data_IF_529472913781
#
_entry.id   IF_529472913781
#
_cell.length_a   1.000
_cell.length_b   1.000
_cell.length_c   1.000
_cell.angle_alpha   90.00
_cell.angle_beta   90.00
_cell.angle_gamma   90.00
#
_symmetry.space_group_name_H-M   'P 1'
#
loop_
_entity.id
_entity.type
_entity.pdbx_description
1 polymer ?
#
# COMPACT_ATOMS: atom_id res chain seq x y z
N UNK A 1 17.50 -27.28 -15.98
CA UNK A 1 16.42 -28.29 -15.01
C UNK A 1 16.37 -28.06 -13.84
N UNK A 2 14.95 -27.20 -12.91
CA UNK A 2 14.53 -27.22 -12.17
C UNK A 2 14.65 -28.32 -10.83
N UNK A 3 15.16 -28.81 -10.29
CA UNK A 3 15.11 -29.68 -9.53
C UNK A 3 13.68 -29.56 -8.70
N UNK A 4 12.65 -30.66 -8.81
CA UNK A 4 11.41 -30.52 -8.26
C UNK A 4 11.54 -30.70 -6.77
N UNK A 5 10.99 -29.51 -6.22
CA UNK A 5 10.84 -29.55 -4.68
C UNK A 5 9.59 -30.84 -4.51
N UNK A 6 10.94 -32.15 -3.83
CA UNK A 6 10.22 -32.78 -2.60
C UNK A 6 9.00 -32.55 -1.96
N UNK A 7 7.87 -33.35 -1.41
CA UNK A 7 7.11 -33.05 -0.51
C UNK A 7 7.63 -32.68 0.76
N UNK A 8 7.74 -31.65 0.83
CA UNK A 8 8.61 -30.91 2.28
C UNK A 8 7.60 -30.05 3.16
N UNK A 9 7.71 -30.55 4.44
CA UNK A 9 6.86 -29.86 5.53
C UNK A 9 7.40 -28.72 5.81
N UNK A 10 6.70 -27.52 6.12
CA UNK A 10 6.84 -26.22 6.33
C UNK A 10 6.03 -25.40 7.37
N UNK A 11 6.68 -24.77 8.35
CA UNK A 11 5.81 -24.52 9.24
C UNK A 11 4.66 -23.44 9.14
N UNK A 12 5.79 -22.38 8.03
CA UNK A 12 4.64 -21.61 8.01
C UNK A 12 5.27 -20.81 6.04
N UNK A 13 4.22 -21.13 5.41
CA UNK A 13 4.45 -20.86 3.73
C UNK A 13 3.73 -19.26 3.32
N UNK A 14 4.27 -18.41 2.77
CA UNK A 14 3.78 -16.97 2.57
C UNK A 14 3.84 -16.93 1.20
N UNK A 15 2.87 -16.86 0.54
CA UNK A 15 2.39 -16.91 -0.80
C UNK A 15 2.68 -14.97 -1.33
N UNK A 16 3.71 -14.61 -1.30
CA UNK A 16 3.66 -13.22 -2.64
C UNK A 16 5.21 -12.88 -1.77
N UNK A 17 6.12 -12.24 -2.09
CA UNK A 17 7.20 -11.93 -1.91
C UNK A 17 7.30 -9.98 -1.70
N UNK A 18 5.92 -9.38 -1.91
CA UNK A 18 5.44 -8.23 -1.60
C UNK A 18 6.03 -7.59 -0.35
N UNK A 19 6.10 -6.62 -0.08
CA UNK A 19 5.88 -5.61 1.54
C UNK A 19 5.48 -6.40 2.34
N UNK A 20 3.81 -6.39 2.33
CA UNK A 20 2.99 -7.37 3.52
C UNK A 20 3.72 -8.62 3.27
N UNK A 21 4.11 -9.73 2.65
CA UNK A 21 4.36 -10.76 2.55
C UNK A 21 5.67 -11.18 3.37
N UNK A 22 7.16 -10.21 3.00
CA UNK A 22 7.80 -9.94 3.52
C UNK A 22 8.15 -9.66 5.05
N UNK A 23 6.96 -8.53 5.11
CA UNK A 23 6.86 -8.06 6.61
C UNK A 23 6.27 -9.25 7.72
N UNK A 24 5.45 -9.98 7.14
CA UNK A 24 4.46 -10.90 7.85
C UNK A 24 5.28 -12.11 7.96
N UNK A 25 6.78 -12.41 6.73
CA UNK A 25 7.71 -13.26 7.00
C UNK A 25 8.83 -12.94 8.36
N UNK A 26 9.05 -11.83 7.86
CA UNK A 26 10.18 -11.04 9.21
C UNK A 26 9.33 -11.12 11.00
N UNK A 27 7.91 -10.90 10.88
CA UNK A 27 7.23 -11.08 12.19
C UNK A 27 7.40 -12.46 12.62
N UNK A 28 6.93 -13.23 11.66
CA UNK A 28 7.21 -14.95 12.28
C UNK A 28 8.54 -15.76 12.38
N UNK A 29 9.34 -15.71 11.69
CA UNK A 29 10.75 -15.43 12.07
C UNK A 29 11.31 -15.12 13.52
N UNK A 30 10.89 -13.65 13.77
CA UNK A 30 11.13 -12.97 14.84
C UNK A 30 10.79 -13.91 16.05
N UNK A 31 9.05 -14.29 15.74
CA UNK A 31 9.05 -15.39 16.48
C UNK A 31 9.60 -16.55 16.90
N UNK A 32 10.55 -17.33 16.24
CA UNK A 32 10.96 -18.23 15.85
C UNK A 32 10.57 -19.43 15.07
N UNK A 33 9.16 -18.99 14.40
CA UNK A 33 8.76 -20.15 13.00
C UNK A 33 9.92 -20.02 12.20
N UNK A 34 9.72 -21.37 11.39
CA UNK A 34 10.40 -21.09 10.24
C UNK A 34 9.36 -21.03 8.99
N UNK A 35 9.98 -20.24 8.24
CA UNK A 35 9.42 -19.50 7.03
C UNK A 35 9.46 -19.95 5.33
N UNK A 36 8.83 -20.56 5.07
CA UNK A 36 8.97 -19.83 3.69
C UNK A 36 8.31 -19.19 2.83
N UNK A 37 8.53 -18.03 1.75
CA UNK A 37 8.13 -17.69 0.70
C UNK A 37 8.40 -17.77 -0.11
N UNK A 38 6.98 -17.68 -1.08
CA UNK A 38 7.12 -18.39 -2.62
C UNK A 38 6.50 -17.36 -3.39
N UNK A 39 6.48 -16.74 -4.58
CA UNK A 39 6.29 -15.47 -5.50
C UNK A 39 6.41 -15.96 -6.31
N UNK A 40 5.70 -15.66 -7.59
CA UNK A 40 5.50 -15.97 -8.95
C UNK A 40 6.09 -15.36 -10.15
N UNK A 41 6.81 -13.55 -9.34
CA UNK A 41 7.60 -13.42 -9.69
C UNK A 41 8.86 -12.97 -8.94
N UNK A 42 9.36 -12.24 -9.07
CA UNK A 42 10.69 -11.68 -8.21
C UNK A 42 10.15 -10.91 -7.03
N UNK A 43 11.03 -10.86 -6.31
CA UNK A 43 11.20 -9.73 -4.71
C UNK A 43 10.37 -8.59 -5.16
N UNK A 44 9.34 -8.14 -4.66
CA UNK A 44 8.75 -6.58 -4.40
C UNK A 44 7.88 -6.28 -6.17
N UNK A 45 8.46 -7.10 -7.16
CA UNK A 45 8.02 -6.97 -8.16
C UNK A 45 6.54 -6.20 -8.58
N UNK A 46 6.35 -6.23 -7.37
CA UNK A 46 4.23 -5.60 -7.36
C UNK A 46 3.98 -4.31 -7.27
N UNK A 47 3.33 -3.66 -6.21
CA UNK A 47 2.70 -2.54 -6.27
C UNK A 47 3.66 -1.96 -4.86
N UNK A 48 4.69 -2.68 -4.61
CA UNK A 48 6.07 -2.15 -3.17
C UNK A 48 6.99 -1.63 -3.99
N UNK A 49 7.49 -1.83 -5.43
CA UNK A 49 8.54 -0.89 -6.05
C UNK A 49 8.33 0.26 -6.16
N UNK A 50 7.39 0.69 -6.83
CA UNK A 50 7.21 2.19 -7.40
C UNK A 50 5.92 3.15 -6.89
N UNK A 51 5.48 2.71 -5.64
CA UNK A 51 4.89 3.83 -4.94
C UNK A 51 6.33 4.56 -4.46
N UNK A 52 5.14 5.80 -3.46
CA UNK A 52 6.07 7.07 -2.81
C UNK A 52 6.85 7.18 -2.20
N UNK A 53 6.81 5.74 -0.88
CA UNK A 53 7.41 5.41 0.10
C UNK A 53 7.14 5.81 1.72
N UNK A 54 5.85 6.61 1.50
CA UNK A 54 5.61 7.55 2.99
C UNK A 54 5.07 7.01 3.85
N UNK A 55 5.02 6.61 4.58
CA UNK A 55 4.39 6.19 6.01
C UNK A 55 3.64 7.12 6.66
N UNK A 56 2.85 7.36 6.43
CA UNK A 56 1.34 8.41 6.80
C UNK A 56 0.36 7.48 8.06
N UNK A 57 0.56 8.33 8.93
CA UNK A 57 -0.85 7.89 9.50
C UNK A 57 -1.46 9.12 9.94
N UNK A 58 -1.55 9.97 9.22
CA UNK A 58 -2.15 10.81 8.71
C UNK A 58 -3.07 10.90 7.55
N UNK A 59 -2.58 9.90 6.45
CA UNK A 59 -3.14 8.99 5.66
C UNK A 59 -4.69 7.72 6.11
N UNK A 60 -5.06 8.30 7.26
CA UNK A 60 -6.09 7.28 8.12
C UNK A 60 -7.41 7.37 7.61
N UNK A 61 -8.13 8.58 7.42
CA UNK A 61 -9.09 9.08 6.63
C UNK A 61 -9.21 7.96 4.97
N UNK A 62 -10.30 7.19 4.77
CA UNK A 62 -10.10 6.22 3.61
C UNK A 62 -10.73 6.43 2.56
N UNK A 63 -10.50 6.19 1.20
CA UNK A 63 -10.50 7.17 -0.19
C UNK A 63 -12.48 6.62 0.09
N UNK A 64 -13.44 5.90 0.52
CA UNK A 64 -14.22 5.11 0.51
C UNK A 64 -15.22 6.75 1.39
N UNK A 65 -15.36 8.28 1.35
CA UNK A 65 -15.28 9.22 1.86
C UNK A 65 -16.90 9.80 1.35
N UNK A 66 -17.73 10.61 1.84
CA UNK A 66 -19.19 11.08 1.45
C UNK A 66 -18.80 11.95 0.27
N UNK A 67 -17.52 12.57 0.25
CA UNK A 67 -17.57 13.65 -0.61
C UNK A 67 -17.18 12.61 -2.24
N UNK A 68 -16.31 11.74 -2.27
CA UNK A 68 -15.73 10.73 -3.16
C UNK A 68 -16.79 10.22 -4.04
N UNK A 69 -17.80 10.43 -4.30
CA UNK A 69 -18.96 9.80 -5.56
C UNK A 69 -18.93 11.08 -6.58
N UNK A 70 -19.25 12.33 -5.45
CA UNK A 70 -19.63 13.59 -6.88
C UNK A 70 -17.95 13.88 -7.36
N UNK A 71 -16.95 13.82 -6.44
CA UNK A 71 -15.55 13.86 -7.11
C UNK A 71 -15.55 13.33 -7.98
N UNK A 72 -16.01 11.99 -8.00
CA UNK A 72 -15.67 10.63 -8.69
C UNK A 72 -15.80 11.14 -10.34
N UNK A 73 -17.17 11.16 -10.18
CA UNK A 73 -18.21 11.67 -11.32
C UNK A 73 -18.13 13.21 -11.95
N UNK A 74 -16.76 13.72 -11.05
CA UNK A 74 -16.41 15.41 -11.89
C UNK A 74 -15.39 14.74 -12.47
N UNK A 75 -14.17 14.24 -11.85
CA UNK A 75 -13.37 13.65 -12.96
C UNK A 75 -13.32 12.74 -14.10
N UNK A 76 -14.64 12.07 -14.60
CA UNK A 76 -14.80 11.40 -15.26
C UNK A 76 -14.98 12.44 -16.91
N UNK A 77 -14.83 13.49 -16.61
CA UNK A 77 -15.34 14.55 -17.32
C UNK A 77 -13.96 15.47 -17.10
N UNK A 78 -13.04 15.30 -17.22
CA UNK A 78 -12.00 16.14 -16.93
C UNK A 78 -10.47 15.77 -17.05
N UNK A 79 -10.05 16.10 -18.15
CA UNK A 79 -8.35 15.81 -18.90
C UNK A 79 -7.85 15.91 -17.41
N UNK A 80 -6.64 14.93 -17.73
CA UNK A 80 -5.46 14.55 -16.13
C UNK A 80 -5.82 13.96 -14.65
N UNK A 81 -7.41 14.14 -14.55
CA UNK A 81 -7.68 13.92 -13.48
C UNK A 81 -7.16 12.65 -13.49
N UNK A 82 -7.01 12.70 -11.61
CA UNK A 82 -5.93 11.45 -11.29
C UNK A 82 -6.73 9.90 -11.31
N UNK A 83 -8.09 10.24 -11.28
CA UNK A 83 -9.20 9.02 -11.47
C UNK A 83 -9.62 8.92 -13.05
N UNK A 84 -9.14 7.40 -13.44
CA UNK A 84 -10.16 7.51 -14.94
C UNK A 84 -10.79 5.62 -14.24
N UNK A 85 -11.91 5.54 -14.54
CA UNK A 85 -12.68 4.09 -14.63
C UNK A 85 -12.91 3.44 -15.96
N UNK A 86 -12.48 2.78 -16.35
CA UNK A 86 -12.54 1.79 -17.53
C UNK A 86 -14.26 1.19 -17.72
N UNK A 87 -15.19 1.79 -18.44
CA UNK A 87 -16.04 1.60 -18.97
C UNK A 87 -16.23 -0.31 -18.95
N UNK A 88 -17.03 -0.76 -17.83
CA UNK A 88 -16.90 -2.28 -18.12
C UNK A 88 -18.25 -3.17 -17.62
N UNK A 89 -18.64 -4.14 -17.93
CA UNK A 89 -19.16 -5.41 -18.11
C UNK A 89 -19.44 -6.19 -17.17
N UNK A 90 -18.05 -6.33 -16.68
CA UNK A 90 -17.15 -7.87 -15.21
C UNK A 90 -18.40 -7.52 -14.06
N UNK A 91 -19.15 -8.49 -14.14
CA UNK A 91 -20.06 -8.73 -12.89
C UNK A 91 -19.21 -8.20 -11.16
N UNK A 92 -18.36 -8.77 -10.82
CA UNK A 92 -17.17 -8.77 -10.28
C UNK A 92 -16.59 -7.40 -9.95
N UNK A 93 -16.35 -6.46 -10.70
CA UNK A 93 -15.89 -5.30 -10.85
C UNK A 93 -17.29 -4.27 -10.70
N UNK A 94 -18.43 -4.85 -11.02
CA UNK A 94 -19.66 -4.05 -10.77
C UNK A 94 -20.20 -4.20 -9.47
N UNK A 95 -19.90 -5.63 -8.59
CA UNK A 95 -20.13 -5.46 -7.59
C UNK A 95 -18.98 -4.84 -6.36
N UNK A 96 -17.98 -5.28 -6.38
CA UNK A 96 -17.12 -4.26 -6.51
C UNK A 96 -17.10 -2.64 -6.15
N UNK A 97 -17.57 -1.81 -7.00
CA UNK A 97 -17.97 -0.55 -7.07
C UNK A 97 -19.44 -0.40 -6.26
N UNK A 98 -20.64 -1.33 -6.61
CA UNK A 98 -21.71 -0.78 -5.29
C UNK A 98 -20.91 -1.12 -4.32
N UNK A 99 -20.42 -1.90 -4.02
CA UNK A 99 -19.67 -2.40 -2.30
C UNK A 99 -18.98 -1.29 -2.06
N UNK A 100 -18.30 -0.57 -2.52
CA UNK A 100 -17.28 0.80 -2.30
C UNK A 100 -18.56 1.71 -1.55
N UNK A 101 -19.31 2.47 -3.41
CA UNK A 101 -20.39 3.65 -2.97
C UNK A 101 -21.12 3.04 -2.16
N UNK A 102 -21.82 2.11 -1.42
CA UNK A 102 -22.39 2.34 -0.20
C UNK A 102 -21.47 2.05 1.55
N UNK A 103 -19.87 2.32 1.06
CA UNK A 103 -19.26 2.28 2.05
C UNK A 103 -19.02 4.15 2.27
N UNK A 104 -19.19 4.96 0.98
CA UNK A 104 -18.90 6.90 1.02
C UNK A 104 -19.95 7.47 1.82
N UNK A 105 -20.21 6.38 3.07
CA UNK A 105 -20.92 7.67 3.67
C UNK A 105 -20.40 8.33 4.96
N UNK A 106 -20.15 9.48 6.03
CA UNK A 106 -19.93 9.10 7.34
C UNK A 106 -19.57 8.87 8.55
N UNK A 107 -20.56 7.74 8.45
CA UNK A 107 -20.37 6.35 9.59
C UNK A 107 -18.77 5.51 9.39
N UNK A 108 -19.29 5.13 8.19
CA UNK A 108 -18.13 4.07 7.53
C UNK A 108 -16.76 4.58 7.58
N UNK A 109 -17.21 6.11 6.76
CA UNK A 109 -15.33 6.96 6.97
C UNK A 109 -14.84 6.81 8.46
N UNK A 110 -15.81 7.23 9.44
CA UNK A 110 -14.64 7.34 10.58
C UNK A 110 -14.54 6.19 11.56
N UNK A 111 -15.62 5.81 11.34
CA UNK A 111 -14.75 3.69 11.37
C UNK A 111 -13.93 3.22 11.15
N UNK A 112 -13.65 3.44 9.40
CA UNK A 112 -12.62 3.51 8.61
C UNK A 112 -11.36 4.26 8.80
N UNK A 113 -11.04 5.11 9.41
CA UNK A 113 -9.73 6.29 9.76
C UNK A 113 -9.68 5.60 11.07
N UNK A 114 -10.40 5.42 11.94
CA UNK A 114 -10.04 4.80 13.53
C UNK A 114 -9.43 3.63 13.42
N UNK A 115 -9.69 2.60 12.52
CA UNK A 115 -9.64 0.90 12.24
C UNK A 115 -7.73 1.33 11.70
N UNK A 116 -7.78 2.13 10.57
CA UNK A 116 -6.42 2.35 9.62
C UNK A 116 -5.70 3.39 10.63
N UNK A 117 -6.11 4.39 11.23
CA UNK A 117 -4.96 4.50 12.19
C UNK A 117 -4.41 3.85 12.81
N UNK A 118 -5.09 3.53 13.77
CA UNK A 118 -4.38 2.08 14.79
C UNK A 118 -3.15 1.27 14.08
N UNK A 119 -4.07 0.77 12.76
CA UNK A 119 -2.57 -0.70 11.78
C UNK A 119 -1.68 0.77 11.84
N UNK A 120 -1.62 1.81 10.95
CA UNK A 120 -0.89 2.83 10.57
C UNK A 120 0.27 3.91 11.33
N UNK A 121 -0.56 3.78 12.38
CA UNK A 121 0.71 4.19 13.45
C UNK A 121 1.65 3.28 14.16
N UNK A 122 0.85 2.24 14.83
CA UNK A 122 1.35 0.95 15.16
C UNK A 122 2.57 0.58 14.29
N UNK A 123 2.40 -0.06 13.02
CA UNK A 123 2.94 0.24 11.79
C UNK A 123 4.31 1.22 11.64
N UNK A 124 4.24 2.40 11.67
CA UNK A 124 5.15 3.51 11.63
C UNK A 124 6.18 3.06 12.64
N UNK A 125 5.83 2.85 13.86
CA UNK A 125 7.07 2.90 14.75
C UNK A 125 7.79 1.69 14.86
N UNK A 126 6.82 0.57 14.24
CA UNK A 126 7.28 -0.85 14.22
C UNK A 126 8.70 -0.86 12.99
N UNK A 127 8.09 -0.22 11.82
CA UNK A 127 8.86 0.08 10.72
C UNK A 127 10.31 0.87 11.34
N UNK A 128 10.49 1.86 12.01
CA UNK A 128 11.36 2.18 12.70
C UNK A 128 12.29 1.70 13.34
N UNK A 129 11.95 0.62 14.82
CA UNK A 129 12.55 -0.56 15.35
C UNK A 129 13.31 -1.60 14.18
N UNK A 130 12.41 -1.65 13.52
CA UNK A 130 13.18 -2.57 12.40
C UNK A 130 14.00 -2.18 11.88
N UNK A 131 14.12 -0.57 11.04
CA UNK A 131 15.47 0.21 10.62
C UNK A 131 16.54 0.05 11.88
N UNK A 132 16.21 0.65 12.49
CA UNK A 132 17.27 1.10 13.41
C UNK A 132 18.00 -0.66 13.96
N UNK A 133 17.05 -2.11 14.05
CA UNK A 133 17.30 -2.84 14.98
C UNK A 133 17.95 -3.80 13.85
N UNK A 134 18.09 -3.90 12.44
CA UNK A 134 18.46 -5.06 11.36
C UNK A 134 19.32 -3.94 10.62
N UNK A 135 19.30 -2.49 10.64
CA UNK A 135 20.27 -1.92 10.37
C UNK A 135 19.97 -1.49 8.62
N UNK A 136 18.34 -1.26 8.44
CA UNK A 136 17.89 -1.17 7.34
C UNK A 136 18.41 -0.20 6.15
N UNK A 137 19.02 -0.82 4.60
CA UNK A 137 19.91 0.46 3.71
C UNK A 137 18.05 1.01 3.37
N UNK A 138 17.55 1.57 3.62
CA UNK A 138 16.31 2.04 2.82
C UNK A 138 15.81 3.69 2.97
N UNK A 139 16.99 4.39 3.35
CA UNK A 139 16.88 6.11 3.59
C UNK A 139 15.70 6.38 4.26
N UNK A 140 15.28 5.72 5.04
CA UNK A 140 14.25 6.41 6.50
C UNK A 140 14.66 7.21 6.57
N UNK A 141 13.24 8.69 6.78
CA UNK A 141 13.73 9.69 7.26
C UNK A 141 11.93 10.33 8.11
N UNK A 142 12.29 10.57 9.25
CA UNK A 142 11.15 11.24 10.11
C UNK A 142 11.35 12.77 9.10
N UNK A 143 10.59 12.86 8.39
CA UNK A 143 10.81 14.27 8.10
C UNK A 143 9.36 14.77 8.22
N UNK A 144 8.26 14.15 8.90
CA UNK A 144 6.75 14.24 8.16
C UNK A 144 6.39 14.35 6.41
N UNK A 145 5.34 14.79 6.09
CA UNK A 145 4.77 15.14 4.92
C UNK A 145 3.80 16.18 5.04
N UNK A 146 3.87 16.91 3.85
CA UNK A 146 2.38 17.97 3.87
C UNK A 146 1.70 17.79 2.85
N UNK A 147 0.64 18.44 2.94
CA UNK A 147 -0.06 18.80 1.77
C UNK A 147 -0.03 19.81 1.41
N UNK A 148 -0.17 20.37 0.01
CA UNK A 148 0.50 21.23 -0.64
C UNK A 148 -1.21 22.09 -1.31
N UNK A 149 -1.64 23.29 -1.22
CA UNK A 149 -2.94 23.41 -1.95
C UNK A 149 -2.40 24.98 -2.21
N UNK A 150 -3.37 24.75 -3.53
CA UNK A 150 -3.20 25.79 -4.62
C UNK A 150 -4.45 26.51 -4.26
N UNK A 151 -5.24 26.50 -4.00
CA UNK A 151 -6.08 26.87 -4.04
C UNK A 151 -6.95 27.33 -2.55
N UNK A 152 -7.65 28.19 -1.80
CA UNK A 152 -8.33 28.34 -0.51
C UNK A 152 -9.55 27.23 -0.31
N UNK A 153 -10.29 27.56 -1.18
CA UNK A 153 -11.24 26.47 -1.54
C UNK A 153 -10.88 24.60 -1.16
N UNK A 154 -10.01 24.06 -1.53
CA UNK A 154 -9.42 23.05 -1.86
C UNK A 154 -8.84 22.50 -0.33
N UNK A 155 -8.03 23.43 0.36
CA UNK A 155 -7.79 23.60 1.72
C UNK A 155 -8.96 23.89 2.72
N UNK A 156 -9.92 24.50 2.62
CA UNK A 156 -10.49 24.51 3.44
C UNK A 156 -11.37 23.66 3.41
N UNK A 157 -12.11 22.54 2.32
CA UNK A 157 -12.28 21.45 2.31
C UNK A 157 -11.67 20.09 3.51
N UNK A 158 -10.44 20.05 2.85
CA UNK A 158 -9.47 19.15 3.23
C UNK A 158 -9.22 19.52 5.59
N UNK A 159 -9.36 20.95 5.60
CA UNK A 159 -9.00 21.21 7.07
C UNK A 159 -10.66 20.64 7.39
N UNK A 160 -11.38 20.17 7.17
CA UNK A 160 -12.90 19.76 7.58
C UNK A 160 -12.92 17.94 8.38
N UNK A 161 -11.51 17.71 7.66
CA UNK A 161 -10.98 16.52 8.42
C UNK A 161 -9.96 16.78 9.39
N UNK A 162 -9.36 17.62 9.80
CA UNK A 162 -8.44 18.16 11.03
C UNK A 162 -9.54 17.62 12.38
N UNK A 163 -10.46 17.70 12.64
CA UNK A 163 -11.08 17.19 14.14
C UNK A 163 -11.05 16.04 14.40
N UNK A 164 -11.15 15.48 13.34
CA UNK A 164 -11.24 13.88 12.96
C UNK A 164 -9.51 13.43 13.17
N UNK A 165 -8.31 13.94 12.73
CA UNK A 165 -7.06 13.79 12.45
C UNK A 165 -6.32 13.54 13.81
N UNK A 166 -7.32 15.54 14.92
CA UNK A 166 -6.91 15.24 16.18
C UNK A 166 -7.19 14.77 16.96
N UNK A 167 -8.65 14.18 17.18
CA UNK A 167 -9.10 13.00 17.95
C UNK A 167 -8.36 11.50 17.77
N UNK A 168 -7.80 11.35 16.46
CA UNK A 168 -6.86 9.72 16.80
C UNK A 168 -5.80 10.45 16.87
N UNK A 169 -4.95 11.44 17.28
CA UNK A 169 -3.48 12.03 17.52
C UNK A 169 -2.67 12.23 16.84
N UNK A 170 -3.08 12.49 15.75
CA UNK A 170 -2.55 12.84 14.35
C UNK A 170 -2.49 14.65 14.53
N UNK A 171 -1.10 15.07 14.52
CA UNK A 171 -0.86 16.55 14.81
C UNK A 171 -0.35 17.24 13.39
N UNK A 172 -1.37 18.47 13.20
CA UNK A 172 -1.51 19.02 12.57
C UNK A 172 -1.43 20.46 12.16
N UNK A 173 -0.31 20.90 11.89
CA UNK A 173 0.31 22.44 11.48
C UNK A 173 -0.58 23.04 10.34
N UNK A 174 -1.31 23.37 10.38
CA UNK A 174 -2.12 24.42 9.24
C UNK A 174 -1.20 25.63 9.27
N UNK A 175 -0.68 25.69 7.85
CA UNK A 175 0.86 26.94 7.26
C UNK A 175 0.02 28.14 6.38
N UNK A 176 -0.34 28.89 5.95
CA UNK A 176 -0.88 29.87 4.99
C UNK A 176 0.71 29.83 3.87
N UNK A 177 0.13 30.35 2.65
CA UNK A 177 0.73 30.14 1.66
C UNK A 177 2.25 31.01 1.54
N UNK A 178 1.74 32.09 1.54
CA UNK A 178 3.30 33.16 2.20
C UNK A 178 4.49 32.17 2.80
N UNK A 179 3.63 32.18 4.31
CA UNK A 179 4.73 31.09 4.90
C UNK A 179 5.64 29.82 4.75
N UNK A 180 4.45 28.75 3.85
CA UNK A 180 5.05 28.07 3.65
C UNK A 180 6.36 28.14 2.33
N UNK A 181 5.57 28.91 1.18
CA UNK A 181 6.29 29.51 0.45
C UNK A 181 7.92 30.09 0.79
N UNK A 182 8.56 30.10 2.13
CA UNK A 182 9.47 31.04 3.13
C UNK A 182 9.94 30.07 3.62
N UNK A 183 8.87 28.77 3.67
CA UNK A 183 9.97 27.43 4.40
C UNK A 183 10.80 26.63 3.58
N UNK A 184 10.24 26.73 2.33
CA UNK A 184 10.28 25.59 1.11
C UNK A 184 10.46 26.50 -0.04
N UNK A 185 11.75 27.00 -0.55
CA UNK A 185 11.80 27.22 -2.03
C UNK A 185 12.23 26.59 -2.89
N UNK A 186 11.12 25.44 -2.43
CA UNK A 186 11.06 24.70 -4.09
C UNK A 186 9.80 24.74 -4.50
N UNK A 187 9.07 25.90 -3.94
CA UNK A 187 7.95 26.10 -4.62
C UNK A 187 7.62 27.20 -5.21
N UNK A 188 6.67 27.33 -6.21
CA UNK A 188 6.13 28.47 -6.81
C UNK A 188 5.78 29.74 -5.85
N UNK A 189 5.46 31.21 -6.07
CA UNK A 189 4.40 31.82 -5.26
C UNK A 189 3.33 31.50 -6.15
N UNK A 190 2.27 31.77 -4.76
CA UNK A 190 0.89 31.74 -5.28
C UNK A 190 -0.25 30.60 -4.50
N UNK A 191 0.64 29.91 -3.44
CA UNK A 191 -0.10 28.67 -2.52
C UNK A 191 -0.78 29.30 -1.99
N UNK A 192 -2.44 28.48 -1.64
CA UNK A 192 -3.08 28.92 -0.73
C UNK A 192 -2.68 28.17 0.90
N UNK A 193 -2.02 27.84 1.16
CA UNK A 193 -1.30 26.91 2.20
C UNK A 193 -1.06 25.67 1.87
N UNK A 194 -0.15 25.03 3.58
CA UNK A 194 -0.13 23.35 3.72
C UNK A 194 -0.70 22.91 5.10
N UNK A 195 -1.01 21.94 4.84
CA UNK A 195 -1.56 20.89 5.95
C UNK A 195 0.56 20.13 6.34
N UNK A 196 0.66 20.52 7.80
CA UNK A 196 1.98 19.60 7.90
C UNK A 196 1.82 18.64 8.49
N UNK A 197 1.90 17.18 8.15
CA UNK A 197 2.12 16.25 9.38
C UNK A 197 3.27 15.59 9.61
N UNK A 198 3.52 16.24 11.07
CA UNK A 198 4.97 16.17 11.74
C UNK A 198 5.29 14.71 12.31
N UNK A 199 4.20 13.63 12.46
CA UNK A 199 4.27 12.21 12.83
C UNK A 199 4.58 11.31 11.88
N UNK A 200 4.44 11.32 10.34
CA UNK A 200 4.62 10.58 9.25
C UNK A 200 6.41 10.46 8.84
N UNK A 201 6.49 9.80 7.92
CA UNK A 201 7.80 9.57 7.79
C UNK A 201 8.53 9.06 6.23
N UNK A 202 8.91 9.07 5.81
CA UNK A 202 9.19 8.46 4.68
C UNK A 202 10.65 7.44 4.36
N UNK A 203 10.77 6.73 3.69
CA UNK A 203 11.33 5.46 2.79
C UNK A 203 11.29 5.39 1.47
N UNK A 204 12.86 4.63 1.04
CA UNK A 204 12.84 4.24 -0.04
C UNK A 204 11.90 3.14 -0.36
N UNK A 205 11.15 2.78 -0.82
CA UNK A 205 10.17 1.56 -0.90
C UNK A 205 10.74 0.10 -1.42
N UNK A 206 11.52 0.38 -2.58
CA UNK A 206 12.74 -0.43 -3.68
C UNK A 206 13.50 -0.96 -2.75
N UNK A 207 14.32 -0.47 -1.74
CA UNK A 207 15.22 -0.23 -0.73
C UNK A 207 14.57 -1.71 0.13
N UNK A 208 13.61 -0.88 1.31
CA UNK A 208 12.98 -1.18 2.21
C UNK A 208 12.11 -2.64 1.77
N UNK A 209 12.24 -2.81 0.52
CA UNK A 209 11.50 -4.94 0.28
C UNK A 209 12.08 -5.43 0.07
N UNK A 210 13.72 -4.91 -0.55
CA UNK A 210 14.49 -5.50 -0.82
C UNK A 210 15.88 -5.81 0.33
N UNK A 211 15.48 -5.18 1.33
CA UNK A 211 16.17 -5.28 2.57
C UNK A 211 15.63 -5.92 3.81
N UNK A 212 14.39 -5.70 3.87
CA UNK A 212 13.34 -6.83 4.51
C UNK A 212 13.57 -8.40 3.84
N UNK A 213 13.64 -8.76 2.27
CA UNK A 213 14.25 -9.97 2.20
C UNK A 213 15.48 -9.84 2.33
N UNK A 214 16.95 -9.35 2.46
CA UNK A 214 17.90 -9.46 2.92
C UNK A 214 17.49 -10.07 4.21
N UNK A 215 17.19 -9.64 5.15
CA UNK A 215 16.55 -10.06 6.76
C UNK A 215 16.21 -10.93 6.63
N UNK A 216 14.96 -11.24 6.02
CA UNK A 216 14.34 -12.96 6.08
C UNK A 216 15.70 -13.35 5.81
N UNK A 217 15.90 -13.78 4.48
CA UNK A 217 16.99 -14.77 4.09
C UNK A 217 18.02 -14.69 5.57
N UNK A 218 19.05 -13.65 6.04
CA UNK A 218 20.28 -14.03 6.92
C UNK A 218 19.28 -14.78 8.75
N UNK A 219 17.98 -14.64 8.48
CA UNK A 219 17.31 -15.04 9.76
C UNK A 219 16.91 -16.76 9.75
N UNK A 220 17.35 -17.29 8.31
CA UNK A 220 16.99 -18.83 8.23
C UNK A 220 15.54 -18.83 7.44
N UNK A 221 14.59 -17.44 7.02
CA UNK A 221 13.69 -18.04 6.15
C UNK A 221 14.48 -18.27 4.29
N UNK A 222 13.16 -18.83 3.53
CA UNK A 222 13.77 -19.41 2.36
C UNK A 222 12.58 -18.60 1.44
N UNK A 223 13.27 -18.27 0.48
CA UNK A 223 12.53 -16.85 -0.38
C UNK A 223 12.59 -17.61 -1.63
N UNK A 224 11.83 -18.50 -2.55
CA UNK A 224 11.76 -18.74 -3.99
C UNK A 224 10.86 -18.07 -4.98
N UNK A 225 11.81 -17.69 -5.85
CA UNK A 225 11.05 -16.66 -6.75
C UNK A 225 10.56 -17.44 -7.62
N UNK A 226 9.61 -17.05 -8.97
CA UNK A 226 9.47 -17.79 -10.02
C UNK A 226 8.77 -19.18 -9.94
N UNK A 227 8.15 -19.20 -8.50
CA UNK A 227 7.13 -20.43 -7.69
C UNK A 227 5.52 -19.77 -7.76
N UNK A 228 4.97 -19.60 -8.73
CA UNK A 228 3.75 -19.54 -8.61
C UNK A 228 2.88 -20.34 -8.04
N UNK A 229 1.81 -19.93 -7.32
CA UNK A 229 0.59 -20.99 -6.45
C UNK A 229 -0.15 -21.26 -7.68
N UNK A 230 -0.28 -22.64 -7.75
CA UNK A 230 -1.45 -23.10 -8.49
C UNK A 230 -3.12 -23.54 -8.15
N UNK A 231 -2.52 -23.74 -6.47
CA UNK A 231 -3.87 -24.38 -5.92
C UNK A 231 -3.27 -24.46 -4.65
N UNK A 232 -4.64 -24.63 -3.63
CA UNK A 232 -4.78 -24.94 -2.50
C UNK A 232 -5.68 -25.66 -1.81
N UNK A 233 -5.15 -26.62 -1.00
CA UNK A 233 -6.24 -27.86 -0.63
C UNK A 233 -5.76 -27.87 1.23
N UNK A 234 -7.00 -27.23 2.03
CA UNK A 234 -6.63 -27.26 2.84
C UNK A 234 -7.72 -28.50 3.85
N UNK A 235 -6.39 -29.11 4.54
CA UNK A 235 -7.16 -29.94 5.85
C UNK A 235 -6.85 -29.51 7.41
N UNK A 236 -7.19 -30.40 7.55
CA UNK A 236 -7.17 -30.77 9.33
C UNK A 236 -5.93 -30.75 10.19
N UNK A 237 -4.88 -30.79 9.06
CA UNK A 237 -3.62 -31.02 9.59
C UNK A 237 -2.78 -30.01 8.74
N UNK A 238 -2.92 -29.03 8.35
CA UNK A 238 -2.45 -28.13 7.48
C UNK A 238 -3.51 -27.93 6.21
N UNK A 239 -2.31 -26.73 5.38
CA UNK A 239 -2.75 -26.93 3.58
C UNK A 239 -1.63 -27.34 2.77
N UNK A 240 -2.08 -27.96 1.90
CA UNK A 240 -1.38 -28.81 0.62
C UNK A 240 -0.92 -27.60 -0.77
N UNK A 241 -0.25 -26.97 -0.79
CA UNK A 241 0.59 -25.83 -1.65
C UNK A 241 0.67 -26.41 -2.99
N UNK A 242 0.05 -26.43 -4.27
CA UNK A 242 0.59 -26.88 -5.23
C UNK A 242 1.00 -25.61 -6.21
N UNK A 243 2.37 -25.91 -6.54
CA UNK A 243 2.91 -24.79 -7.44
C UNK A 243 3.91 -25.33 -8.53
N UNK A 244 3.98 -24.36 -9.10
CA UNK A 244 4.62 -24.60 -10.27
C UNK A 244 5.76 -25.50 -10.29
N UNK A 245 6.75 -25.33 -9.29
CA UNK A 245 7.91 -25.90 -8.83
C UNK A 245 7.91 -27.62 -7.86
N UNK A 246 6.87 -27.61 -7.63
CA UNK A 246 6.22 -29.09 -6.97
C UNK A 246 5.36 -28.46 -6.10
N UNK A 247 4.81 -29.62 -4.97
CA UNK A 247 3.93 -29.16 -3.97
C UNK A 247 4.65 -29.26 -2.45
N UNK A 248 4.07 -28.58 -1.81
CA UNK A 248 4.76 -28.03 -0.48
C UNK A 248 3.32 -27.86 0.49
N UNK A 249 3.83 -29.32 1.66
CA UNK A 249 2.63 -29.08 2.69
C UNK A 249 3.11 -28.25 4.08
N UNK A 250 2.00 -27.00 4.55
CA UNK A 250 2.78 -26.90 5.29
C UNK A 250 1.40 -26.49 6.60
N UNK A 251 2.08 -26.42 7.52
CA UNK A 251 0.97 -25.73 8.76
C UNK A 251 -0.24 -24.95 8.64
N UNK A 252 0.59 -23.84 8.04
CA UNK A 252 -0.16 -22.72 8.44
C UNK A 252 0.03 -22.12 7.07
N UNK A 253 -0.64 -21.62 6.28
CA UNK A 253 -0.07 -20.45 5.30
C UNK A 253 -0.84 -19.41 5.00
N UNK A 254 -0.19 -18.26 4.75
CA UNK A 254 -0.39 -16.73 4.27
C UNK A 254 -0.81 -16.39 3.22
N UNK A 255 -1.79 -15.79 2.65
CA UNK A 255 -1.77 -15.22 1.42
C UNK A 255 -1.42 -13.93 1.41
N UNK A 256 -0.37 -13.17 0.92
CA UNK A 256 0.05 -11.90 0.62
C UNK A 256 0.63 -11.44 -1.00
N UNK A 257 -1.04 -11.77 -1.67
CA UNK A 257 -0.85 -12.06 -2.71
C UNK A 257 -1.05 -10.39 -3.88
N UNK A 258 -1.61 -9.60 -2.95
CA UNK A 258 -2.02 -8.38 -3.22
C UNK A 258 -2.71 -8.48 -4.14
N UNK A 259 -3.12 -7.46 -5.20
CA UNK A 259 -3.67 -6.80 -6.11
C UNK A 259 -4.09 -8.14 -7.18
N UNK A 260 -3.29 -9.23 -7.04
CA UNK A 260 -3.88 -10.64 -7.51
C UNK A 260 -4.59 -11.76 -6.88
N UNK A 261 -4.76 -11.65 -5.51
CA UNK A 261 -5.49 -12.05 -4.81
C UNK A 261 -7.48 -12.59 -5.49
N UNK A 262 -7.85 -11.45 -6.43
CA UNK A 262 -8.87 -12.10 -7.27
C UNK A 262 -8.49 -13.03 -8.45
N UNK A 263 -7.22 -13.05 -8.96
CA UNK A 263 -7.08 -14.10 -9.84
C UNK A 263 -6.73 -15.50 -9.51
N UNK A 264 -6.19 -15.74 -8.32
CA UNK A 264 -5.95 -16.45 -7.52
C UNK A 264 -7.50 -17.31 -6.57
N UNK A 265 -8.00 -16.13 -6.78
CA UNK A 265 -9.85 -16.81 -5.44
C UNK A 265 -9.94 -18.28 -5.54
N UNK A 266 -10.11 -18.52 -7.13
CA UNK A 266 -11.42 -19.97 -7.07
C UNK A 266 -10.00 -20.66 -7.02
N UNK A 267 -8.91 -21.06 -7.29
CA UNK A 267 -7.38 -21.68 -6.98
C UNK A 267 -7.22 -22.36 -5.09
N UNK A 268 -7.34 -20.74 -4.21
CA UNK A 268 -7.58 -20.95 -3.28
C UNK A 268 -8.92 -21.26 -2.50
N UNK A 269 -10.00 -21.09 -3.15
CA UNK A 269 -11.10 -22.07 -2.32
C UNK A 269 -11.88 -20.60 -1.89
N UNK A 270 -11.68 -19.44 -2.01
CA UNK A 270 -12.44 -17.71 -1.69
C UNK A 270 -12.82 -17.51 -3.11
N UNK A 271 -13.63 -17.78 -3.43
CA UNK A 271 -14.38 -17.19 -4.79
C UNK A 271 -15.01 -15.93 -4.92
N UNK A 272 -15.15 -15.30 -3.11
CA UNK A 272 -15.53 -14.05 -2.54
C UNK A 272 -14.53 -12.84 -3.24
N UNK A 273 -12.98 -13.08 -3.29
CA UNK A 273 -11.89 -12.37 -3.00
C UNK A 273 -12.27 -11.50 -4.59
N UNK A 274 -12.67 -12.10 -5.60
CA UNK A 274 -13.23 -10.94 -6.62
C UNK A 274 -14.12 -10.48 -6.54
N UNK A 275 -14.86 -10.28 -6.14
CA UNK A 275 -16.08 -8.87 -5.86
C UNK A 275 -15.23 -8.50 -4.44
N UNK A 276 -14.21 -8.43 -3.91
CA UNK A 276 -13.71 -7.84 -2.87
C UNK A 276 -12.58 -7.18 -2.93
N UNK A 277 -11.58 -7.25 -3.61
CA UNK A 277 -10.56 -6.55 -4.19
C UNK A 277 -10.27 -6.74 -5.75
N UNK A 278 -9.80 -4.99 -6.08
CA UNK A 278 -9.73 -4.86 -7.28
C UNK A 278 -8.28 -3.79 -7.83
N UNK A 279 -7.85 -4.18 -8.67
CA UNK A 279 -6.67 -3.94 -9.34
C UNK A 279 -7.14 -2.26 -10.19
N UNK A 280 -6.33 -1.62 -8.51
CA UNK A 280 -6.15 -0.04 -8.93
C UNK A 280 -4.75 0.28 -9.53
N UNK A 281 -4.45 0.08 -10.60
CA UNK A 281 -3.39 0.88 -11.07
C UNK A 281 -3.19 2.16 -11.38
N UNK A 282 -1.89 2.13 -10.96
CA UNK A 282 -0.93 3.81 -10.53
C UNK A 282 0.44 3.82 -11.36
N UNK A 283 0.58 4.70 -11.46
CA UNK A 283 2.03 5.26 -12.16
C UNK A 283 3.27 6.26 -11.34
N UNK A 284 4.37 5.99 -11.71
CA UNK A 284 5.20 6.44 -11.00
C UNK A 284 6.53 7.36 -12.15
N UNK A 285 7.14 8.09 -11.74
CA UNK A 285 8.43 8.35 -12.24
C UNK A 285 9.53 8.77 -11.78
N UNK A 286 10.62 7.94 -11.78
CA UNK A 286 11.92 8.11 -10.94
C UNK A 286 12.88 9.07 -12.28
N UNK A 287 13.66 10.07 -11.23
CA UNK A 287 14.56 10.83 -11.66
C UNK A 287 15.56 11.28 -10.91
N UNK A 288 16.64 11.35 -11.18
CA UNK A 288 17.73 11.89 -10.55
C UNK A 288 17.60 13.40 -9.72
N UNK A 289 18.14 13.66 -8.72
CA UNK A 289 17.42 14.60 -8.08
C UNK A 289 17.37 15.77 -9.00
N UNK A 290 16.33 16.78 -8.88
CA UNK A 290 16.77 17.95 -9.24
C UNK A 290 17.11 18.91 -8.33
N UNK A 291 17.72 20.10 -8.94
CA UNK A 291 18.91 21.35 -8.69
C UNK A 291 18.21 21.65 -6.75
N UNK A 292 16.68 22.24 -6.66
CA UNK A 292 15.93 21.99 -6.11
C UNK A 292 15.01 21.34 -5.53
N UNK A 293 14.63 20.26 -4.95
CA UNK A 293 13.59 19.73 -4.42
C UNK A 293 12.91 19.92 -3.35
N UNK A 294 11.35 19.49 -3.34
CA UNK A 294 11.04 19.52 -1.48
C UNK A 294 11.37 19.22 -0.63
N UNK A 295 11.80 19.71 0.65
CA UNK A 295 12.73 19.35 1.79
C UNK A 295 11.62 17.74 2.18
N UNK A 296 10.62 17.81 2.15
CA UNK A 296 9.81 17.00 2.54
C UNK A 296 9.26 15.98 2.14
N UNK A 297 8.59 14.92 2.03
CA UNK A 297 7.01 14.38 0.94
C UNK A 297 6.37 14.66 0.84
N UNK A 298 5.07 15.56 -0.20
CA UNK A 298 4.21 16.27 -0.11
C UNK A 298 3.44 15.92 -1.61
N UNK A 299 1.96 15.75 -1.11
CA UNK A 299 0.92 15.85 -2.02
C UNK A 299 0.31 17.15 -2.65
N UNK A 300 0.90 17.45 -3.76
CA UNK A 300 0.15 18.56 -4.25
C UNK A 300 -1.24 18.16 -4.65
N UNK A 301 -1.74 18.79 -3.78
CA UNK A 301 -3.16 18.57 -3.36
C UNK A 301 -4.05 18.62 -5.09
N UNK A 302 -4.12 19.19 -5.65
CA UNK A 302 -5.43 19.39 -6.92
C UNK A 302 -5.12 18.33 -7.74
N UNK A 303 -3.48 18.15 -8.27
CA UNK A 303 -3.61 16.92 -9.28
C UNK A 303 -2.97 15.84 -8.33
N UNK A 304 -3.47 15.81 -7.24
CA UNK A 304 -3.51 14.64 -6.51
C UNK A 304 -1.68 13.87 -6.64
N UNK A 305 -0.67 14.90 -7.14
CA UNK A 305 1.12 14.25 -7.11
C UNK A 305 1.38 14.09 -6.23
N UNK A 306 1.91 12.59 -5.42
CA UNK A 306 2.88 12.94 -4.86
C UNK A 306 4.29 12.57 -4.95
N UNK A 307 5.13 13.75 -4.29
CA UNK A 307 6.25 13.97 -4.46
C UNK A 307 7.09 13.67 -3.36
N UNK A 308 8.12 12.57 -4.15
CA UNK A 308 9.16 12.34 -2.96
C UNK A 308 10.86 12.38 -3.25
N UNK A 309 11.81 13.21 -2.75
CA UNK A 309 12.75 12.83 -2.68
C UNK A 309 13.72 12.20 -1.78
N UNK A 310 14.53 11.60 -1.93
CA UNK A 310 15.71 10.55 -1.33
C UNK A 310 16.89 11.25 -1.76
N UNK A 311 18.11 11.08 -0.52
CA UNK A 311 19.46 10.68 -1.54
C UNK A 311 19.74 10.30 -3.17
N UNK A 312 19.42 9.25 -2.98
CA UNK A 312 19.50 8.53 -4.50
C UNK A 312 18.13 8.68 -5.60
N UNK A 313 17.77 9.91 -5.27
CA UNK A 313 16.61 9.97 -6.06
C UNK A 313 15.47 10.81 -6.10
N UNK A 314 14.67 11.22 -6.78
CA UNK A 314 13.53 11.62 -6.95
C UNK A 314 12.24 11.23 -7.57
N UNK A 315 11.21 10.86 -7.08
CA UNK A 315 9.84 10.46 -7.30
C UNK A 315 8.52 11.18 -7.45
N UNK A 316 7.88 11.06 -8.85
CA UNK A 316 6.67 11.59 -9.16
C UNK A 316 5.59 10.62 -9.38
N UNK A 317 4.87 10.54 -8.12
CA UNK A 317 3.67 9.14 -8.42
C UNK A 317 2.58 9.88 -8.02
N UNK A 318 1.13 8.94 -8.29
CA UNK A 318 -0.12 8.88 -8.00
C UNK A 318 -0.87 7.96 -9.43
N UNK A 319 -1.94 8.81 -9.37
CA UNK A 319 -3.20 8.04 -10.27
C UNK A 319 -3.73 7.07 -9.61
N UNK A 320 -5.09 6.71 -10.43
CA UNK A 320 -5.59 5.56 -9.80
C UNK A 320 -6.26 5.31 -11.36
N UNK A 321 -6.23 4.39 -12.12
CA UNK A 321 -6.84 3.48 -12.81
C UNK A 321 -7.29 1.97 -12.76
N UNK A 322 -9.11 2.02 -12.74
CA UNK A 322 -9.35 1.08 -12.73
C UNK A 322 -9.81 0.02 -14.61
N UNK A 323 -8.46 -0.28 -15.13
CA UNK A 323 -8.51 -0.51 -16.28
C UNK A 323 -8.32 -1.91 -16.52
N UNK A 324 -8.07 -2.83 -15.22
CA UNK A 324 -8.03 -4.27 -15.12
C UNK A 324 -6.30 -4.77 -14.97
N UNK A 325 -5.61 -5.70 -15.52
CA UNK A 325 -4.56 -5.99 -15.33
C UNK A 325 -3.68 -5.47 -16.58
N UNK A 326 -3.78 -4.63 -17.23
CA UNK A 326 -2.97 -4.13 -18.16
C UNK A 326 -1.68 -3.25 -17.82
N UNK A 327 -0.62 -3.53 -18.12
CA UNK A 327 1.21 -3.34 -17.60
C UNK A 327 0.92 -2.53 -18.47
N UNK A 328 0.58 -1.74 -19.64
CA UNK A 328 1.17 -0.92 -20.38
C UNK A 328 1.54 0.73 -19.91
N UNK A 329 2.63 1.00 -20.23
CA UNK A 329 3.01 2.31 -19.49
C UNK A 329 1.74 3.62 -20.22
N UNK A 330 1.11 4.47 -20.42
CA UNK A 330 0.59 5.60 -20.63
C UNK A 330 1.26 6.60 -20.26
N UNK A 331 1.58 7.27 -21.50
CA UNK A 331 2.75 8.77 -21.30
C UNK A 331 1.98 9.58 -21.16
N UNK A 332 0.43 9.62 -21.52
CA UNK A 332 -0.47 10.48 -21.14
C UNK A 332 -0.81 10.65 -19.82
N UNK A 333 -1.01 9.72 -19.04
CA UNK A 333 -0.83 9.57 -17.35
C UNK A 333 0.72 10.06 -16.30
N UNK A 334 1.81 9.52 -17.36
CA UNK A 334 3.02 9.48 -17.10
C UNK A 334 3.05 11.28 -17.12
N UNK A 335 2.71 11.93 -17.86
CA UNK A 335 2.74 13.31 -18.31
C UNK A 335 2.04 14.04 -17.50
N UNK A 336 0.76 13.88 -16.96
CA UNK A 336 -0.16 14.73 -15.72
C UNK A 336 0.54 14.37 -14.84
N UNK A 337 1.44 13.85 -14.22
CA UNK A 337 2.19 13.92 -13.22
C UNK A 337 3.38 15.19 -13.60
N UNK A 338 4.20 15.02 -13.96
CA UNK A 338 4.99 16.13 -14.59
C UNK A 338 4.27 17.57 -14.87
N UNK A 339 2.97 17.66 -15.46
CA UNK A 339 2.06 18.72 -15.59
C UNK A 339 1.78 19.15 -14.33
N UNK A 340 1.57 18.09 -13.41
CA UNK A 340 0.59 18.45 -12.35
C UNK A 340 1.85 18.97 -11.13
N UNK A 341 3.05 18.71 -11.26
CA UNK A 341 4.21 19.18 -10.25
C UNK A 341 4.62 20.19 -10.51
N UNK A 342 4.26 20.68 -11.97
CA UNK A 342 5.03 21.80 -12.98
C UNK A 342 3.50 23.35 -12.55
N UNK A 343 2.43 22.86 -12.12
CA UNK A 343 1.88 24.12 -11.68
C UNK A 343 2.42 24.45 -10.15
N UNK A 344 3.41 23.72 -8.73
CA UNK A 344 3.71 23.77 -8.29
C UNK A 344 5.05 24.19 -7.74
N UNK A 345 6.23 23.56 -8.51
CA UNK A 345 7.57 23.48 -7.81
C UNK A 345 8.26 24.10 -9.17
N UNK A 346 9.56 24.69 -8.88
CA UNK A 346 10.28 25.57 -9.66
C UNK A 346 10.84 24.68 -10.50
N UNK A 347 11.34 23.54 -10.17
CA UNK A 347 11.71 22.27 -10.93
C UNK A 347 10.62 20.96 -10.46
N UNK A 348 10.26 21.12 -11.75
CA UNK A 348 9.36 19.56 -11.29
C UNK A 348 8.95 18.16 -11.42
N UNK A 349 11.03 18.37 -12.11
CA UNK A 349 11.21 17.19 -12.74
C UNK A 349 12.71 16.59 -12.31
N UNK A 350 13.46 15.81 -12.00
CA UNK A 350 15.15 16.13 -12.81
C UNK A 350 15.55 16.01 -14.12
N UNK A 351 16.70 16.12 -13.76
CA UNK A 351 17.62 16.49 -15.47
C UNK A 351 17.73 14.64 -16.03
N UNK A 352 17.42 13.50 -15.48
CA UNK A 352 17.56 12.43 -15.84
C UNK A 352 16.31 11.41 -15.44
N UNK A 353 15.59 10.89 -16.40
CA UNK A 353 14.45 9.95 -16.11
C UNK A 353 14.75 8.41 -15.71
N UNK A 354 15.05 8.12 -14.98
CA UNK A 354 15.72 6.95 -14.26
C UNK A 354 14.69 5.73 -14.40
N UNK A 355 13.42 5.94 -14.06
CA UNK A 355 12.49 4.69 -14.57
C UNK A 355 11.05 5.24 -14.35
N UNK A 356 10.02 4.62 -15.38
CA UNK A 356 9.22 4.81 -15.02
C UNK A 356 8.48 3.37 -14.86
N UNK A 357 7.29 3.93 -14.22
CA UNK A 357 6.89 2.49 -13.82
C UNK A 357 4.95 2.72 -13.39
N UNK A 358 4.19 1.24 -13.89
CA UNK A 358 3.11 0.91 -12.94
C UNK A 358 3.06 -0.20 -12.15
N UNK A 359 1.62 0.18 -11.35
CA UNK A 359 1.42 -1.18 -10.39
C UNK A 359 0.12 -0.93 -10.36
N UNK A 360 -0.45 -2.26 -9.78
CA UNK A 360 -1.98 -2.29 -9.22
C UNK A 360 -1.97 -2.07 -7.38
N UNK A 361 -2.66 -1.17 -7.15
CA UNK A 361 -3.27 -1.18 -5.37
C UNK A 361 -4.05 -2.44 -5.09
N UNK A 362 -4.06 -3.11 -4.35
CA UNK A 362 -5.09 -4.01 -3.67
C UNK A 362 -6.04 -3.21 -3.43
N UNK A 363 -6.93 -2.63 -3.80
CA UNK A 363 -8.34 -2.16 -3.89
C UNK A 363 -9.41 -2.51 -2.52
N UNK A 364 -9.51 -3.10 -1.20
CA UNK A 364 -10.83 -3.33 -1.21
C UNK A 364 -12.00 -2.34 -1.32
N UNK A 365 -12.92 -2.97 -1.12
CA UNK A 365 -14.60 -2.24 -0.96
C UNK A 365 -14.50 -1.09 0.04
N UNK A 366 -13.98 -1.20 1.87
CA UNK A 366 -14.08 -0.19 2.40
C UNK A 366 -12.89 0.45 2.70
N UNK A 367 -11.47 0.11 2.16
CA UNK A 367 -10.24 0.77 1.72
C UNK A 367 -9.23 0.16 3.46
N UNK A 368 -9.70 -1.12 3.85
CA UNK A 368 -9.54 -1.51 5.13
C UNK A 368 -8.50 -2.66 4.25
N UNK A 369 -7.74 -3.09 4.74
CA UNK A 369 -7.06 -4.32 4.68
C UNK A 369 -8.00 -5.45 5.13
N UNK A 370 -7.76 -6.70 4.48
CA UNK A 370 -8.06 -8.04 5.24
C UNK A 370 -7.01 -8.73 5.52
N UNK A 371 -6.94 -8.55 7.06
CA UNK A 371 -5.83 -9.14 7.84
C UNK A 371 -6.52 -10.30 8.95
N UNK A 372 -6.30 -11.62 8.74
CA UNK A 372 -6.85 -12.59 9.20
C UNK A 372 -7.17 -13.88 9.01
N UNK A 373 -7.92 -14.86 9.37
CA UNK A 373 -8.17 -16.11 8.78
C UNK A 373 -9.25 -16.13 7.88
N UNK A 374 -8.65 -16.57 6.95
CA UNK A 374 -9.93 -16.91 5.81
C UNK A 374 -10.95 -18.00 6.37
N UNK A 375 -12.50 -17.54 6.34
CA UNK A 375 -13.45 -17.70 6.48
C UNK A 375 -13.12 -19.39 6.12
N UNK A 376 -13.62 -20.27 7.14
CA UNK A 376 -13.92 -22.14 6.70
C UNK A 376 -12.45 -21.95 6.60
N UNK A 377 -11.42 -21.71 6.66
CA UNK A 377 -9.86 -22.22 6.27
C UNK A 377 -9.21 -21.91 8.00
N UNK A 378 -9.16 -23.63 8.61
CA UNK A 378 -8.18 -22.99 10.00
C UNK A 378 -6.51 -22.49 10.10
N UNK A 379 -6.09 -23.00 8.83
CA UNK A 379 -4.99 -22.74 8.64
C UNK A 379 -4.52 -21.86 7.07
N UNK A 380 -5.26 -21.44 7.14
CA UNK A 380 -5.21 -20.28 5.89
C UNK A 380 -5.47 -19.17 6.52
N UNK A 381 -4.64 -17.88 6.69
CA UNK A 381 -4.52 -16.25 6.36
C UNK A 381 -4.42 -15.73 5.61
N UNK A 382 -4.71 -14.05 5.93
CA UNK A 382 -4.60 -12.93 4.78
C UNK A 382 -3.78 -11.79 5.12
N UNK A 383 -3.21 -11.75 4.35
CA UNK A 383 -2.65 -10.09 4.24
C UNK A 383 -2.78 -9.41 3.22
N UNK A 384 -3.78 -9.52 2.56
CA UNK A 384 -4.09 -8.87 1.22
C UNK A 384 -5.37 -7.51 1.27
N UNK A 385 -5.54 -6.45 0.28
CA UNK A 385 -6.15 -5.47 0.14
C UNK A 385 -6.04 -4.26 0.76
N UNK A 386 -4.57 -3.73 1.12
CA UNK A 386 -3.99 -2.56 1.87
C UNK A 386 -3.97 -1.58 1.11
N UNK A 387 -5.03 -1.51 -0.41
CA UNK A 387 -5.53 -0.25 -1.15
C UNK A 387 -3.65 0.55 -1.44
N UNK A 388 -3.82 1.75 -0.78
CA UNK A 388 -2.55 2.84 -1.33
C UNK A 388 -1.28 2.71 -0.32
N UNK A 389 -2.02 2.26 0.74
CA UNK A 389 -1.10 1.75 2.23
C UNK A 389 0.03 0.51 2.76
N UNK A 390 -0.15 -0.09 1.64
CA UNK A 390 0.75 -1.33 1.94
C UNK A 390 1.91 -1.00 2.80
N UNK A 391 2.88 -0.58 2.26
CA UNK A 391 4.50 0.13 2.75
C UNK A 391 4.33 0.47 4.60
N UNK A 392 2.92 1.62 4.20
CA UNK A 392 2.94 1.73 5.82
C UNK A 392 2.02 0.94 6.67
N UNK A 393 1.48 0.12 6.32
CA UNK A 393 0.79 -0.75 7.04
C UNK A 393 1.61 -2.01 7.13
N UNK A 394 2.62 -2.23 6.88
CA UNK A 394 3.74 -3.80 6.46
C UNK A 394 3.36 -4.27 7.83
N UNK A 395 4.48 -3.46 8.75
CA UNK A 395 4.87 -3.88 10.11
C UNK A 395 4.03 -4.58 11.11
N UNK A 396 2.93 -3.71 10.90
CA UNK A 396 1.28 -4.01 12.07
C UNK A 396 0.95 -5.38 11.37
N UNK A 397 0.71 -5.52 9.93
CA UNK A 397 0.12 -6.30 9.47
C UNK A 397 0.85 -7.80 9.69
N UNK A 398 2.28 -7.84 9.32
CA UNK A 398 2.98 -9.00 10.16
C UNK A 398 2.66 -9.48 11.62
N UNK A 399 2.85 -8.22 12.18
CA UNK A 399 2.99 -8.51 13.71
C UNK A 399 1.43 -8.86 14.33
N UNK A 400 0.45 -8.29 13.80
CA UNK A 400 -0.72 -9.21 13.50
C UNK A 400 -1.28 -10.25 13.32
N UNK A 401 -1.00 -10.85 12.25
CA UNK A 401 -0.89 -11.95 12.25
C UNK A 401 0.14 -13.13 12.62
N UNK A 402 1.11 -12.78 13.32
CA UNK A 402 1.90 -13.37 13.84
C UNK A 402 1.79 -13.55 15.07
N UNK A 403 0.67 -12.20 15.70
CA UNK A 403 0.32 -12.64 17.57
C UNK A 403 -0.91 -13.71 17.07
N UNK A 404 -2.01 -13.02 16.30
CA UNK A 404 -3.03 -14.44 16.01
C UNK A 404 -2.63 -15.83 15.77
N UNK A 405 -1.32 -16.32 14.93
CA UNK A 405 -1.08 -17.25 14.32
C UNK A 405 -0.70 -18.04 15.50
N UNK A 406 -0.49 -17.24 16.52
CA UNK A 406 0.49 -17.78 18.07
C UNK A 406 -0.67 -17.92 18.83
N UNK A 407 -2.01 -17.15 19.08
CA UNK A 407 -3.11 -17.35 19.87
C UNK A 407 -2.69 -15.96 21.07
N UNK A 408 -1.53 -14.88 20.67
CA UNK A 408 -1.16 -14.04 21.84
C UNK A 408 -2.39 -12.80 21.52
N UNK A 409 -1.98 -11.84 22.18
CA UNK A 409 -3.32 -11.07 22.47
C UNK A 409 -2.67 -10.16 20.88
N UNK A 410 -3.49 -9.69 20.49
CA UNK A 410 -2.67 -8.81 19.01
C UNK A 410 -2.61 -7.48 19.80
N UNK A 411 -1.17 -7.04 18.65
CA UNK A 411 -0.74 -6.10 18.54
C UNK A 411 -1.98 -4.37 19.00
N UNK A 412 -2.86 -4.71 17.48
CA UNK A 412 -3.99 -4.15 17.57
C UNK A 412 -5.53 -5.12 17.72
N UNK A 413 -6.32 -4.00 17.30
CA UNK A 413 -7.80 -4.71 17.52
C UNK A 413 -7.93 -5.17 15.85
N UNK A 414 -7.98 -6.93 15.92
CA UNK A 414 -8.38 -7.30 14.48
C UNK A 414 -9.50 -7.10 14.48
N UNK A 415 -10.46 -6.83 14.95
CA UNK A 415 -12.15 -7.32 14.32
C UNK A 415 -12.51 -6.02 13.21
N UNK A 416 -11.67 -5.06 12.85
CA UNK A 416 -12.03 -4.36 11.78
C UNK A 416 -11.58 -5.26 10.40
N UNK A 417 -10.53 -5.59 10.53
CA UNK A 417 -9.61 -5.81 9.52
C UNK A 417 -10.13 -7.61 9.27
N UNK A 418 -10.61 -8.18 9.92
CA UNK A 418 -11.14 -9.95 9.53
C UNK A 418 -12.18 -10.18 8.25
N UNK A 419 -11.07 -11.02 7.88
CA UNK A 419 -11.54 -11.71 6.35
C UNK A 419 -13.40 -11.47 6.44
N UNK A 420 -13.84 -12.13 7.20
CA UNK A 420 -15.26 -12.16 7.32
C UNK A 420 -15.96 -11.25 7.05
N UNK A 421 -16.13 -10.44 6.78
CA UNK A 421 -16.95 -8.98 6.69
C UNK A 421 -16.84 -9.15 5.14
N UNK A 422 -16.38 -9.68 4.69
CA UNK A 422 -16.89 -10.02 3.19
C UNK A 422 -17.38 -11.70 2.44
N UNK A 423 -17.12 -12.53 3.16
CA UNK A 423 -17.19 -13.85 3.01
C UNK A 423 -18.71 -14.22 2.87
#
# INVERSE_FOLDING_TARGET
MSAAIAEESIDCLVVGAGVSGLATALALLDDGREVTVIDAGKVGAGASHGNCGTLTPSHAPPLAGPSTLVRAARWMFTPDAPLYIKPTLNPDTLRWMLGFMQRCNHRDYVASARAKYTLLSDSRQRIQQWVERYALDCEFAETGEDYVFKTRRDMDRELGDVPLLNELGVDVEVVEGRDYEARDPAFKPGLAGAMCFRGDAALRPDRYVAELARVVRARGGRIIEHCALQSLESGAQGVLATTAQGQLRARDVILATGAWSPQIASAVGLPWLRKTIQPGKGYSITYSSPPLAPKRPVILYEPSVCVTAWGSGYRLGSTMEFTGYDDSLNEKRLGALERGAAQFLHHPVGPEVREKWCGWRPMSRDDIPLIGRAPGHPHLWMAVGHGMMGVSMSASTGQLLADMIAGRTPCVNPAPFDPARFA
#
